data_IF_248521748119
#
_entry.id   IF_248521748119
#
_cell.length_a   1.000
_cell.length_b   1.000
_cell.length_c   1.000
_cell.angle_alpha   90.00
_cell.angle_beta   90.00
_cell.angle_gamma   90.00
#
_symmetry.space_group_name_H-M   'P 1'
#
loop_
_entity.id
_entity.type
_entity.pdbx_description
1 polymer ?
#
# COMPACT_ATOMS: atom_id res chain seq x y z
N UNK A 1 33.88 20.47 -44.85
CA UNK A 1 34.75 20.66 -43.48
C UNK A 1 34.88 20.22 -42.47
N UNK A 2 35.74 19.93 -41.76
CA UNK A 2 36.46 19.19 -41.27
C UNK A 2 35.88 18.59 -39.52
N UNK A 3 36.59 17.31 -39.35
CA UNK A 3 36.84 16.75 -37.98
C UNK A 3 35.51 15.97 -37.85
N UNK A 4 35.80 14.08 -37.54
CA UNK A 4 36.49 13.96 -36.46
C UNK A 4 36.19 13.75 -35.02
N UNK A 5 35.19 12.61 -34.17
CA UNK A 5 35.92 11.58 -33.52
C UNK A 5 35.71 11.08 -32.48
N UNK A 6 35.26 9.90 -32.24
CA UNK A 6 35.27 9.21 -31.50
C UNK A 6 34.47 9.18 -30.05
N UNK A 7 34.09 7.70 -29.13
CA UNK A 7 34.34 7.18 -27.98
C UNK A 7 32.74 7.13 -27.30
N UNK A 8 32.57 5.86 -27.08
CA UNK A 8 31.92 5.52 -25.83
C UNK A 8 33.08 5.50 -24.53
N UNK A 9 31.60 5.94 -23.52
CA UNK A 9 31.80 5.07 -22.46
C UNK A 9 30.86 4.87 -21.55
N UNK A 10 30.44 3.77 -21.50
CA UNK A 10 30.36 2.78 -20.40
C UNK A 10 30.46 3.14 -19.02
N UNK A 11 29.81 2.11 -18.46
CA UNK A 11 28.74 2.09 -17.03
C UNK A 11 29.60 2.58 -15.71
N UNK A 12 29.31 3.00 -14.66
CA UNK A 12 29.75 2.99 -13.49
C UNK A 12 29.19 2.80 -12.24
N UNK A 13 28.98 1.29 -11.97
CA UNK A 13 28.00 1.20 -10.34
C UNK A 13 28.65 1.82 -9.34
N UNK A 14 28.14 2.83 -8.53
CA UNK A 14 28.12 3.42 -7.70
C UNK A 14 28.83 2.44 -6.44
N UNK A 15 29.88 2.33 -6.50
CA UNK A 15 31.00 2.03 -5.56
C UNK A 15 30.85 2.28 -4.50
N UNK A 16 30.28 1.03 -3.22
CA UNK A 16 30.46 1.30 -1.96
C UNK A 16 32.15 2.10 -1.52
N UNK A 17 32.03 2.73 -0.92
CA UNK A 17 33.63 3.44 -0.10
C UNK A 17 33.02 3.31 1.30
N UNK A 18 33.41 2.33 1.59
CA UNK A 18 33.89 2.13 3.64
C UNK A 18 35.30 2.75 3.85
N UNK A 19 35.56 3.10 4.79
CA UNK A 19 36.89 3.24 5.98
C UNK A 19 37.27 4.29 6.23
N UNK A 20 36.72 5.35 6.81
CA UNK A 20 37.44 6.60 7.99
C UNK A 20 37.81 5.78 9.44
N UNK A 21 38.88 5.53 9.47
CA UNK A 21 39.48 5.06 11.20
C UNK A 21 39.68 6.43 11.34
N UNK A 22 38.76 7.35 12.32
CA UNK A 22 39.46 8.19 12.91
C UNK A 22 39.83 7.86 14.48
N UNK A 23 40.53 7.90 15.01
CA UNK A 23 40.72 7.87 16.88
C UNK A 23 40.39 8.56 17.30
N UNK A 24 39.81 8.36 18.38
CA UNK A 24 39.52 8.96 20.39
C UNK A 24 39.17 10.71 19.91
N UNK A 25 37.64 10.59 20.09
CA UNK A 25 37.23 11.51 21.05
C UNK A 25 35.80 10.39 21.73
N UNK A 26 36.02 9.90 23.49
CA UNK A 26 34.74 9.50 24.04
C UNK A 26 33.82 10.86 23.65
N UNK A 27 32.78 10.50 23.08
CA UNK A 27 31.77 11.61 22.58
C UNK A 27 30.51 11.45 21.81
N UNK A 28 29.25 10.41 22.75
CA UNK A 28 27.95 9.95 21.73
C UNK A 28 27.53 10.94 20.69
N UNK A 29 27.91 10.15 19.98
CA UNK A 29 27.30 10.97 18.22
C UNK A 29 26.03 10.06 18.26
N UNK A 30 25.04 10.36 18.43
CA UNK A 30 23.96 10.18 18.33
C UNK A 30 23.67 10.54 16.82
N UNK A 31 23.93 9.73 15.75
CA UNK A 31 23.69 10.15 14.77
C UNK A 31 22.36 10.21 14.38
N UNK A 32 21.73 10.89 14.16
CA UNK A 32 20.35 10.82 13.43
C UNK A 32 19.86 10.52 12.35
N UNK A 33 19.89 9.32 12.21
CA UNK A 33 19.65 8.95 10.64
C UNK A 33 18.17 9.04 10.58
N UNK A 34 17.66 9.68 9.78
CA UNK A 34 16.22 9.82 9.63
C UNK A 34 15.80 8.55 9.64
N UNK A 35 14.37 8.16 10.45
CA UNK A 35 14.02 7.14 10.61
C UNK A 35 12.71 6.90 8.86
N UNK A 36 14.01 6.64 8.19
CA UNK A 36 12.83 5.82 7.09
C UNK A 36 11.58 5.45 7.42
N UNK A 37 10.55 5.94 7.63
CA UNK A 37 9.61 5.88 8.06
C UNK A 37 8.90 4.66 7.46
N UNK A 38 8.68 3.65 8.49
CA UNK A 38 8.56 2.38 7.72
C UNK A 38 7.26 2.50 7.16
N UNK A 39 7.18 1.55 6.25
CA UNK A 39 5.74 1.67 4.96
C UNK A 39 4.82 1.43 6.11
N UNK A 40 3.91 2.46 5.99
CA UNK A 40 2.68 1.89 6.70
C UNK A 40 1.96 0.91 6.15
N UNK A 41 1.41 0.14 7.42
CA UNK A 41 0.28 -0.62 7.09
C UNK A 41 -0.75 -0.46 6.45
N UNK A 42 -1.58 -1.60 5.36
CA UNK A 42 -2.82 -1.02 4.72
C UNK A 42 -3.80 -0.78 5.96
N UNK A 43 -3.94 -1.10 7.19
CA UNK A 43 -4.65 -0.98 8.37
C UNK A 43 -4.28 0.32 8.94
N UNK A 44 -3.42 0.61 9.51
CA UNK A 44 -2.81 2.31 9.64
C UNK A 44 -3.27 3.44 8.57
N UNK A 45 -3.01 3.21 6.83
CA UNK A 45 -3.48 3.78 5.96
C UNK A 45 -5.14 3.89 6.04
N UNK A 46 -5.94 2.69 6.36
CA UNK A 46 -7.52 2.97 6.04
C UNK A 46 -7.96 3.72 7.68
N UNK A 47 -6.89 3.54 8.71
CA UNK A 47 -7.27 4.45 9.75
C UNK A 47 -7.11 5.71 9.78
N UNK A 48 -6.22 6.42 8.44
CA UNK A 48 -6.29 7.98 8.18
C UNK A 48 -7.14 8.35 7.60
N UNK A 49 -7.34 7.71 6.60
CA UNK A 49 -8.81 7.46 5.44
C UNK A 49 -9.77 8.07 5.95
N UNK A 50 -10.50 7.06 6.88
CA UNK A 50 -11.48 6.77 7.69
C UNK A 50 -11.67 7.34 8.83
N UNK A 51 -11.83 8.43 8.88
CA UNK A 51 -12.27 9.30 10.24
C UNK A 51 -13.48 9.04 10.95
N UNK A 52 -14.66 8.46 10.78
CA UNK A 52 -15.57 8.26 11.77
C UNK A 52 -14.96 6.47 12.21
N UNK A 53 -14.81 6.60 13.26
CA UNK A 53 -14.47 5.64 14.21
C UNK A 53 -15.68 4.14 13.70
N UNK A 54 -16.87 4.14 13.63
CA UNK A 54 -17.97 3.37 13.64
C UNK A 54 -17.60 2.45 11.71
N UNK A 55 -17.60 3.80 10.81
CA UNK A 55 -16.96 2.93 9.83
C UNK A 55 -15.46 2.17 9.74
N UNK A 56 -14.83 2.60 10.41
CA UNK A 56 -13.33 2.17 10.47
C UNK A 56 -13.54 0.79 10.99
N UNK A 57 -14.32 0.84 12.13
CA UNK A 57 -14.58 -0.64 12.86
C UNK A 57 -15.00 -1.83 12.17
N UNK A 58 -16.31 -0.98 10.76
CA UNK A 58 -16.83 -1.97 10.09
C UNK A 58 -16.25 -2.39 8.38
N UNK A 59 -15.18 -1.09 8.20
CA UNK A 59 -14.07 -1.97 6.95
C UNK A 59 -12.86 -2.70 7.27
N UNK A 60 -12.94 -2.62 8.89
CA UNK A 60 -11.71 -3.47 9.40
C UNK A 60 -12.35 -5.01 9.73
N UNK A 61 -13.73 -4.99 9.84
CA UNK A 61 -14.13 -6.60 9.83
C UNK A 61 -14.21 -7.16 8.33
N UNK A 62 -14.85 -6.44 7.25
CA UNK A 62 -14.75 -7.05 6.26
C UNK A 62 -13.41 -7.36 5.86
N UNK A 63 -12.50 -6.26 5.48
CA UNK A 63 -10.94 -6.08 5.11
C UNK A 63 -10.82 -7.55 5.83
N UNK A 64 -10.63 -7.51 7.26
CA UNK A 64 -9.93 -8.81 7.58
C UNK A 64 -10.87 -9.91 7.55
N UNK A 65 -11.74 -10.29 7.04
CA UNK A 65 -12.36 -11.74 6.68
C UNK A 65 -11.90 -11.95 4.76
N UNK A 66 -12.30 -10.75 4.29
CA UNK A 66 -11.54 -10.91 2.87
C UNK A 66 -10.06 -11.08 2.31
N UNK A 67 -9.27 -10.28 3.50
CA UNK A 67 -7.73 -10.59 2.84
C UNK A 67 -6.76 -10.47 4.08
N UNK A 68 -7.57 -10.48 5.40
CA UNK A 68 -6.57 -10.63 6.48
C UNK A 68 -5.21 -9.29 6.53
N UNK A 69 -6.41 -7.99 5.37
CA UNK A 69 -4.94 -6.76 5.64
C UNK A 69 -3.92 -7.21 4.62
N UNK A 70 -3.89 -8.48 3.68
CA UNK A 70 -2.91 -8.38 2.58
C UNK A 70 -3.65 -7.81 1.48
N UNK A 71 -3.17 -6.81 0.40
CA UNK A 71 -3.25 -6.06 -0.29
C UNK A 71 -3.22 -6.62 -1.62
N UNK A 72 -2.09 -7.77 -1.18
CA UNK A 72 -1.83 -8.68 -2.50
C UNK A 72 -2.36 -9.72 -2.50
N UNK A 73 -3.16 -10.29 -1.77
CA UNK A 73 -4.35 -11.13 -1.20
C UNK A 73 -4.53 -11.52 -2.93
N UNK A 74 -4.63 -12.79 -2.94
CA UNK A 74 -5.52 -13.69 -4.49
C UNK A 74 -6.26 -14.65 -4.08
N UNK A 75 -7.52 -14.67 -4.69
CA UNK A 75 -8.21 -15.84 -4.29
C UNK A 75 -7.58 -16.73 -5.87
N UNK A 76 -6.88 -18.23 -5.35
CA UNK A 76 -6.44 -18.80 -6.15
C UNK A 76 -7.42 -19.87 -7.04
N UNK A 77 -8.80 -19.67 -6.90
CA UNK A 77 -10.24 -19.88 -7.29
C UNK A 77 -11.05 -19.12 -8.24
N UNK A 78 -11.11 -17.91 -7.46
CA UNK A 78 -11.91 -16.88 -8.52
C UNK A 78 -11.46 -15.76 -9.11
N UNK A 79 -10.33 -15.52 -8.50
CA UNK A 79 -8.98 -14.39 -9.02
C UNK A 79 -9.23 -13.11 -8.45
N UNK A 80 -10.13 -12.98 -7.62
CA UNK A 80 -10.54 -12.29 -6.60
C UNK A 80 -9.04 -11.32 -6.00
N UNK A 81 -8.84 -10.16 -6.14
CA UNK A 81 -8.16 -9.43 -5.40
C UNK A 81 -8.06 -8.72 -4.41
N UNK A 82 -7.19 -8.37 -3.62
CA UNK A 82 -6.08 -6.73 -2.72
C UNK A 82 -7.23 -7.01 -1.71
N UNK A 83 -7.41 -5.60 -0.90
CA UNK A 83 -7.86 -5.70 0.64
C UNK A 83 -9.54 -6.42 0.61
N UNK A 84 -10.16 -5.61 -0.27
CA UNK A 84 -11.60 -6.24 -0.58
C UNK A 84 -11.87 -7.19 -1.70
N UNK A 85 -10.95 -7.83 -1.84
CA UNK A 85 -11.27 -9.26 -2.67
C UNK A 85 -12.30 -8.86 -3.93
N UNK A 86 -11.65 -7.73 -4.99
CA UNK A 86 -12.38 -7.30 -6.37
C UNK A 86 -12.56 -8.13 -7.04
N UNK A 87 -13.56 -8.10 -7.53
CA UNK A 87 -14.01 -9.32 -8.88
C UNK A 87 -15.12 -8.84 -10.04
N UNK A 88 -14.02 -8.39 -11.28
CA UNK A 88 -12.72 -8.20 -11.32
C UNK A 88 -12.00 -7.24 -11.05
N UNK A 89 -10.35 -7.85 -10.36
CA UNK A 89 -9.87 -6.76 -9.90
C UNK A 89 -9.86 -5.85 -11.11
N UNK A 90 -9.45 -5.62 -11.73
CA UNK A 90 -9.74 -3.92 -12.86
C UNK A 90 -10.60 -3.23 -12.15
N UNK A 91 -11.57 -3.38 -11.98
CA UNK A 91 -12.34 -2.63 -11.10
C UNK A 91 -11.56 -1.10 -10.44
N UNK A 92 -11.04 -1.82 -9.41
CA UNK A 92 -9.90 -0.57 -8.83
C UNK A 92 -9.15 0.31 -9.40
N UNK A 93 -9.39 0.06 -10.69
CA UNK A 93 -8.94 1.30 -11.29
C UNK A 93 -9.39 2.86 -11.62
N UNK A 94 -10.56 2.34 -11.60
CA UNK A 94 -11.16 4.33 -11.39
C UNK A 94 -10.87 4.75 -10.27
N UNK A 95 -10.60 3.96 -9.31
CA UNK A 95 -9.44 4.44 -8.39
C UNK A 95 -8.42 5.34 -8.55
N UNK A 96 -7.07 4.87 -9.14
CA UNK A 96 -5.77 5.10 -9.54
C UNK A 96 -5.61 3.87 -10.24
N UNK A 97 -4.58 4.15 -11.52
CA UNK A 97 -3.71 2.90 -12.10
C UNK A 97 -2.60 2.38 -11.33
N UNK A 98 -2.78 2.42 -10.14
CA UNK A 98 -1.79 1.89 -9.26
C UNK A 98 -2.01 0.97 -8.51
N UNK A 99 -3.60 1.07 -8.34
CA UNK A 99 -4.49 -0.18 -7.71
C UNK A 99 -3.67 -1.55 -7.57
N UNK A 100 -2.79 -2.23 -8.03
CA UNK A 100 -2.58 -3.41 -8.42
C UNK A 100 -1.63 -3.61 -6.71
N UNK A 101 -0.74 -2.10 -6.41
CA UNK A 101 0.55 -2.45 -5.71
C UNK A 101 0.31 -1.67 -4.53
N UNK A 102 -0.66 -0.21 -4.47
CA UNK A 102 -0.79 0.68 -3.73
C UNK A 102 -2.33 0.62 -2.54
N UNK A 103 -2.11 0.14 -1.57
CA UNK A 103 -3.04 0.06 -0.24
C UNK A 103 -4.02 0.97 -0.65
N UNK A 104 -3.37 2.34 -0.53
CA UNK A 104 -4.45 3.17 -0.27
C UNK A 104 -5.36 3.42 -1.30
N UNK A 105 -4.89 3.12 -2.49
CA UNK A 105 -5.77 2.87 -3.85
C UNK A 105 -7.34 1.85 -4.09
N UNK A 106 -6.73 1.10 -3.50
CA UNK A 106 -7.49 -0.26 -3.10
C UNK A 106 -8.58 0.23 -1.73
N UNK A 107 -8.43 0.65 -0.91
CA UNK A 107 -8.92 1.19 0.31
C UNK A 107 -10.08 2.46 -0.52
N UNK A 108 -9.41 3.33 -1.04
CA UNK A 108 -10.36 4.27 -1.64
C UNK A 108 -11.97 3.44 -2.58
N UNK A 109 -11.25 2.62 -3.58
CA UNK A 109 -11.92 1.81 -3.98
C UNK A 109 -13.06 1.13 -3.66
N UNK A 110 -12.61 0.72 -2.35
CA UNK A 110 -13.55 -0.25 -1.50
C UNK A 110 -14.10 0.51 -0.91
N UNK A 111 -13.80 1.95 -0.48
CA UNK A 111 -14.51 2.50 0.22
C UNK A 111 -16.47 3.02 -0.63
N UNK A 112 -15.83 3.64 -1.51
CA UNK A 112 -16.64 3.74 -3.00
C UNK A 112 -17.77 2.96 -3.55
N UNK A 113 -17.28 1.44 -3.06
CA UNK A 113 -18.33 0.69 -3.64
C UNK A 113 -19.00 -0.10 -2.47
N UNK A 114 -18.72 0.30 -1.08
CA UNK A 114 -19.34 -0.07 0.28
C UNK A 114 -20.44 1.51 0.32
N UNK A 115 -20.26 2.48 -0.02
CA UNK A 115 -21.08 3.38 -0.08
C UNK A 115 -22.12 3.43 -1.17
N UNK A 116 -21.71 2.66 -2.40
CA UNK A 116 -22.45 2.47 -3.75
C UNK A 116 -23.39 1.73 -3.03
N UNK A 117 -22.87 0.63 -2.90
CA UNK A 117 -24.07 -0.41 -2.53
C UNK A 117 -24.59 -0.93 -1.24
N UNK A 118 -24.03 -0.52 -0.29
CA UNK A 118 -24.37 -0.80 1.08
C UNK A 118 -24.92 0.56 1.66
N UNK A 119 -24.90 1.98 0.86
CA UNK A 119 -24.84 3.07 1.60
C UNK A 119 -23.39 3.62 2.53
N UNK A 120 -22.90 2.52 3.55
CA UNK A 120 -21.66 3.09 3.82
C UNK A 120 -21.13 1.56 4.31
N UNK A 121 -19.47 1.31 4.70
CA UNK A 121 -18.74 0.42 5.39
C UNK A 121 -20.11 -0.30 6.91
N UNK A 122 -20.10 0.40 7.07
CA UNK A 122 -21.25 0.14 8.54
C UNK A 122 -22.63 -0.94 7.71
N UNK A 123 -23.31 -0.22 6.49
CA UNK A 123 -24.31 -0.50 6.05
C UNK A 123 -23.76 -2.19 5.36
N UNK A 124 -22.25 -2.11 4.89
CA UNK A 124 -21.73 -3.27 4.20
C UNK A 124 -21.62 -4.70 5.37
N UNK A 125 -21.46 -4.13 6.83
CA UNK A 125 -20.64 -4.80 7.78
C UNK A 125 -22.15 -5.58 7.97
N UNK A 126 -23.23 -4.33 8.26
CA UNK A 126 -24.79 -5.19 8.66
C UNK A 126 -24.99 -6.27 8.00
N UNK A 127 -24.85 -5.91 6.07
CA UNK A 127 -25.25 -7.02 5.25
C UNK A 127 -24.20 -7.91 5.07
N UNK A 128 -23.21 -8.15 5.31
CA UNK A 128 -22.21 -9.09 5.79
C UNK A 128 -22.66 -10.22 6.86
N UNK A 129 -23.12 -9.43 7.99
CA UNK A 129 -23.95 -10.49 9.28
C UNK A 129 -24.77 -11.04 8.96
N UNK A 130 -25.59 -10.92 7.97
CA UNK A 130 -26.85 -11.79 7.94
C UNK A 130 -26.83 -12.44 6.57
N UNK A 131 -25.61 -12.02 5.83
CA UNK A 131 -25.40 -13.18 4.40
C UNK A 131 -23.91 -13.67 4.31
N UNK A 132 -23.13 -13.51 4.86
CA UNK A 132 -21.96 -13.88 4.85
C UNK A 132 -21.14 -13.82 3.57
N UNK A 133 -21.41 -12.69 2.90
CA UNK A 133 -21.32 -12.25 1.72
C UNK A 133 -20.99 -11.05 1.62
N UNK A 134 -20.21 -10.14 0.71
CA UNK A 134 -20.15 -8.96 0.43
C UNK A 134 -19.22 -8.56 -1.25
#
# INVERSE_FOLDING_TARGET
MSNAVIRRIAASKKTLAGTVLALGVAGSMLATVPAQAAPMSAKAIAQQMIKDPAQFAAFDKIVSHESGWDFTATNASSGAYGLVQALPASKMASAGSDWKSNPATQIKWGLDYMNSRYGSPVGAWNFWQNNHWY
#
